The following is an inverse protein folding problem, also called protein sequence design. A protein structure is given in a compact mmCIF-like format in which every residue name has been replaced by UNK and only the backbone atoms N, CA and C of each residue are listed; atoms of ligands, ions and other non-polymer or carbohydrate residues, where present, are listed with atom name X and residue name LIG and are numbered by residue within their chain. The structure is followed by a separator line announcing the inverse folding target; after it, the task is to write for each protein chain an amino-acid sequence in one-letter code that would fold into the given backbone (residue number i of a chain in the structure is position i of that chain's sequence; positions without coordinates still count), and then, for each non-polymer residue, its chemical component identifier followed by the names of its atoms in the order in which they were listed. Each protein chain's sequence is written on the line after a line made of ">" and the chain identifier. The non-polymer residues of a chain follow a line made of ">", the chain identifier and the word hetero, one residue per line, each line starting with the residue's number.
data_IF_628567333449
#
_entry.id   IF_628567333449
#
_cell.length_a   1.000
_cell.length_b   1.000
_cell.length_c   1.000
_cell.angle_alpha   90.00
_cell.angle_beta   90.00
_cell.angle_gamma   90.00
#
_symmetry.space_group_name_H-M   'P 1'
#
loop_
_entity.id
_entity.type
_entity.pdbx_description
1 polymer ?
#
# COMPACT_ATOMS: atom_id res chain seq x y z
N UNK A 1 12.39 -22.31 9.23
CA UNK A 1 11.35 -21.07 9.04
C UNK A 1 11.19 -20.72 7.69
N UNK A 2 10.17 -20.84 7.39
CA UNK A 2 9.84 -20.50 6.13
C UNK A 2 9.74 -18.93 5.76
N UNK A 3 10.34 -17.87 5.21
CA UNK A 3 10.61 -17.27 5.33
C UNK A 3 9.03 -16.65 4.55
N UNK A 4 8.34 -15.75 5.87
CA UNK A 4 6.72 -15.36 5.57
C UNK A 4 7.00 -13.75 4.30
N UNK A 5 7.08 -14.07 2.99
CA UNK A 5 7.04 -13.17 2.15
C UNK A 5 5.92 -12.20 2.53
N UNK A 6 5.03 -12.60 3.45
CA UNK A 6 3.77 -11.80 3.46
C UNK A 6 4.12 -10.46 4.61
N UNK A 7 4.92 -11.06 5.78
CA UNK A 7 5.67 -10.27 6.61
C UNK A 7 6.39 -9.73 6.10
N UNK A 8 7.77 -10.17 5.19
CA UNK A 8 8.38 -8.97 4.70
C UNK A 8 8.29 -7.92 3.85
N UNK A 9 6.98 -8.00 3.18
CA UNK A 9 6.23 -7.08 1.95
C UNK A 9 5.52 -6.11 3.42
N UNK A 10 5.58 -6.68 4.30
CA UNK A 10 4.58 -5.56 5.80
C UNK A 10 5.57 -4.76 5.77
N UNK A 11 7.02 -5.39 6.42
CA UNK A 11 7.54 -4.34 6.73
C UNK A 11 8.70 -3.35 5.73
N UNK A 12 8.52 -3.75 4.40
CA UNK A 12 8.87 -2.96 3.08
C UNK A 12 8.27 -2.17 3.12
N UNK A 13 6.79 -2.29 3.11
CA UNK A 13 5.54 -1.13 3.36
C UNK A 13 5.80 -0.16 3.94
N UNK A 14 5.83 -0.53 5.33
CA UNK A 14 6.08 0.68 6.43
C UNK A 14 7.41 1.14 5.98
N UNK A 15 8.35 0.63 6.23
CA UNK A 15 9.66 1.31 5.63
C UNK A 15 9.35 2.39 4.74
N UNK A 16 8.96 2.11 3.29
CA UNK A 16 8.62 2.74 2.60
C UNK A 16 7.65 4.02 2.65
N UNK A 17 6.76 4.19 3.80
CA UNK A 17 6.05 5.12 3.94
C UNK A 17 6.71 6.34 5.32
N UNK A 18 7.85 5.72 5.64
CA UNK A 18 8.37 6.86 6.80
C UNK A 18 8.53 8.08 5.96
N UNK A 19 9.41 7.87 4.82
CA UNK A 19 9.89 9.16 4.47
C UNK A 19 8.67 10.04 3.86
N UNK A 20 7.43 9.20 3.20
CA UNK A 20 6.11 10.02 2.76
C UNK A 20 5.52 10.82 4.28
N UNK A 21 5.40 10.08 5.23
CA UNK A 21 5.09 10.88 6.13
C UNK A 21 6.22 11.78 6.63
N UNK A 22 6.97 11.99 6.77
CA UNK A 22 8.62 13.39 6.62
C UNK A 22 7.79 14.42 5.89
N UNK A 23 7.96 14.11 4.82
CA UNK A 23 7.58 14.56 3.70
C UNK A 23 6.38 15.83 3.55
N UNK A 24 5.05 14.76 4.07
CA UNK A 24 3.86 15.57 4.37
C UNK A 24 3.80 16.30 5.41
N UNK A 25 4.68 16.04 6.99
CA UNK A 25 4.71 16.45 7.94
C UNK A 25 5.23 18.36 7.76
N UNK A 26 6.66 17.70 6.89
CA UNK A 26 7.43 18.92 6.59
C UNK A 26 6.65 20.16 5.73
N UNK A 27 6.03 19.76 4.80
CA UNK A 27 5.40 20.84 4.06
C UNK A 27 4.10 21.41 5.31
N UNK A 28 3.55 20.38 5.91
CA UNK A 28 2.32 20.98 6.86
C UNK A 28 2.82 21.53 8.33
N UNK A 29 4.02 21.42 8.93
CA UNK A 29 4.02 21.98 10.08
C UNK A 29 5.09 23.37 9.76
N UNK A 30 6.32 22.60 9.30
CA UNK A 30 7.00 23.64 9.11
C UNK A 30 7.38 24.26 8.18
N UNK A 31 6.21 24.74 7.19
CA UNK A 31 6.14 25.56 6.02
C UNK A 31 7.52 25.13 4.72
N UNK A 32 8.10 24.15 4.94
CA UNK A 32 9.05 23.77 4.17
C UNK A 32 8.67 23.03 2.65
N UNK A 33 9.14 23.86 2.04
CA UNK A 33 8.78 23.45 0.70
C UNK A 33 10.34 22.70 -0.27
N UNK A 34 9.87 21.74 -0.54
CA UNK A 34 11.03 20.60 -1.17
C UNK A 34 10.76 20.99 -2.90
N UNK A 35 12.24 20.90 -3.15
CA UNK A 35 12.38 20.55 -4.87
C UNK A 35 11.50 20.23 -5.18
N UNK A 36 11.17 20.54 -6.87
CA UNK A 36 9.81 19.90 -7.75
C UNK A 36 10.52 19.03 -8.02
N UNK A 37 11.79 18.34 -8.63
CA UNK A 37 12.29 16.98 -8.09
C UNK A 37 11.52 15.81 -7.26
N UNK A 38 11.73 16.56 -5.86
CA UNK A 38 11.30 15.66 -4.61
C UNK A 38 10.38 15.50 -5.10
N UNK A 39 9.05 16.83 -5.16
CA UNK A 39 7.68 16.67 -5.39
C UNK A 39 7.57 15.51 -6.43
N UNK A 40 7.80 15.46 -7.76
CA UNK A 40 7.94 14.36 -8.67
C UNK A 40 8.25 13.02 -7.60
N UNK A 41 9.45 12.71 -7.49
CA UNK A 41 9.87 12.02 -6.70
C UNK A 41 8.93 11.09 -5.63
N UNK A 42 8.72 11.59 -5.43
CA UNK A 42 7.78 11.28 -3.90
C UNK A 42 6.50 10.81 -4.58
N UNK A 43 6.08 11.79 -5.17
CA UNK A 43 4.16 11.64 -5.98
C UNK A 43 4.23 10.37 -6.98
N UNK A 44 5.47 10.06 -7.85
CA UNK A 44 5.45 8.79 -8.78
C UNK A 44 6.42 7.79 -8.31
N UNK A 45 6.70 7.86 -7.25
CA UNK A 45 7.45 6.81 -6.88
C UNK A 45 6.68 6.25 -5.66
N UNK A 46 6.87 7.36 -4.93
CA UNK A 46 6.61 6.66 -3.36
C UNK A 46 5.04 6.22 -3.13
N UNK A 47 4.33 7.56 -3.50
CA UNK A 47 2.94 7.05 -3.42
C UNK A 47 2.70 5.97 -4.08
N UNK A 48 3.17 6.21 -5.46
CA UNK A 48 2.31 5.19 -6.32
C UNK A 48 2.68 3.55 -5.70
N UNK A 49 4.21 3.66 -5.17
CA UNK A 49 4.18 2.13 -4.96
C UNK A 49 3.48 1.52 -3.42
N UNK A 50 3.54 2.65 -2.75
CA UNK A 50 2.57 2.67 -1.20
C UNK A 50 0.97 2.10 -1.14
N UNK A 51 0.44 3.00 -2.66
CA UNK A 51 -0.77 2.52 -3.17
C UNK A 51 -0.53 1.17 -3.69
N UNK A 52 0.19 0.72 -4.54
CA UNK A 52 -0.16 -0.48 -5.43
C UNK A 52 0.25 -1.79 -3.62
N UNK A 53 1.31 -1.57 -3.58
CA UNK A 53 1.56 -2.79 -2.47
C UNK A 53 0.31 -2.49 -1.18
N UNK A 54 -0.26 -0.97 -0.89
CA UNK A 54 -1.28 -1.30 -0.19
C UNK A 54 -2.68 -2.24 -0.77
N UNK A 55 -3.14 -2.00 -1.67
CA UNK A 55 -3.69 -3.14 -3.00
C UNK A 55 -3.62 -4.28 -2.89
N UNK A 56 -2.72 -4.65 -3.18
CA UNK A 56 -2.10 -5.75 -3.47
C UNK A 56 -2.01 -6.89 -2.57
N UNK A 57 -1.54 -5.92 -1.10
CA UNK A 57 -2.35 -6.99 -0.33
C UNK A 57 -3.09 -6.75 0.87
N UNK A 58 -3.35 -5.95 0.55
CA UNK A 58 -4.83 -5.68 1.52
C UNK A 58 -6.32 -5.63 0.95
N UNK A 59 -6.20 -5.50 -0.27
CA UNK A 59 -7.70 -5.59 -1.00
C UNK A 59 -7.86 -6.62 -2.02
N UNK A 60 -6.74 -6.95 -2.55
CA UNK A 60 -6.40 -8.25 -3.51
C UNK A 60 -7.33 -9.74 -2.45
N UNK A 61 -6.39 -10.09 -1.86
CA UNK A 61 -7.53 -11.35 -0.57
C UNK A 61 -8.68 -10.74 -0.16
N UNK A 62 -8.92 -9.82 0.44
CA UNK A 62 -10.42 -9.92 0.40
C UNK A 62 -11.55 -9.80 -0.68
N UNK A 63 -11.27 -9.39 -1.88
CA UNK A 63 -11.18 -9.74 -3.16
C UNK A 63 -11.35 -11.44 -3.69
N UNK A 64 -10.28 -12.09 -3.43
CA UNK A 64 -10.39 -13.36 -3.69
C UNK A 64 -11.22 -14.18 -2.70
N UNK A 65 -11.31 -13.52 -1.50
CA UNK A 65 -12.31 -14.14 -0.39
C UNK A 65 -13.96 -14.04 -0.58
N UNK A 66 -13.81 -12.78 -1.22
CA UNK A 66 -15.77 -12.48 -1.67
C UNK A 66 -15.73 -12.82 -2.75
N UNK A 67 -15.10 -13.00 -3.99
CA UNK A 67 -15.49 -14.18 -4.61
C UNK A 67 -15.50 -15.10 -4.43
N UNK A 68 -14.79 -15.88 -3.63
CA UNK A 68 -15.11 -17.34 -3.36
C UNK A 68 -16.89 -17.41 -2.72
N UNK A 69 -16.82 -16.81 -1.82
CA UNK A 69 -17.95 -16.93 -1.19
C UNK A 69 -19.20 -16.96 -1.82
N UNK A 70 -18.98 -15.92 -2.82
CA UNK A 70 -20.62 -15.63 -4.01
C UNK A 70 -20.39 -17.11 -4.94
N UNK A 71 -19.53 -17.44 -5.37
CA UNK A 71 -19.53 -18.65 -6.03
C UNK A 71 -19.67 -20.00 -5.17
N UNK A 72 -19.56 -20.21 -3.89
CA UNK A 72 -20.07 -21.09 -3.07
C UNK A 72 -21.84 -20.78 -3.04
N UNK A 73 -22.20 -19.73 -2.72
CA UNK A 73 -23.48 -19.34 -2.49
C UNK A 73 -24.64 -19.43 -3.77
N UNK A 74 -23.68 -19.50 -4.70
CA UNK A 74 -23.91 -19.63 -6.25
C UNK A 74 -24.42 -21.26 -6.67
N UNK A 75 -23.65 -22.45 -6.38
CA UNK A 75 -23.38 -23.27 -6.16
C UNK A 75 -24.99 -24.05 -5.25
N UNK A 76 -25.12 -23.61 -4.39
CA UNK A 76 -25.53 -24.18 -3.00
C UNK A 76 -27.56 -23.81 -3.66
N UNK A 77 -27.53 -23.09 -4.33
CA UNK A 77 -28.99 -22.44 -4.48
C UNK A 77 -29.04 -23.26 -5.76
N UNK A 78 -28.70 -24.20 -6.47
CA UNK A 78 -28.63 -24.91 -7.48
C UNK A 78 -29.28 -26.29 -7.02
#
# INVERSE_FOLDING_TARGET
>A
MARNWNDIWRWAHILFSLPVIVYFAAISNFDYEWSEDVHSMVADYFIWLLMWTGIAKWQLPRYKKWKRKRAKKAASND
#
